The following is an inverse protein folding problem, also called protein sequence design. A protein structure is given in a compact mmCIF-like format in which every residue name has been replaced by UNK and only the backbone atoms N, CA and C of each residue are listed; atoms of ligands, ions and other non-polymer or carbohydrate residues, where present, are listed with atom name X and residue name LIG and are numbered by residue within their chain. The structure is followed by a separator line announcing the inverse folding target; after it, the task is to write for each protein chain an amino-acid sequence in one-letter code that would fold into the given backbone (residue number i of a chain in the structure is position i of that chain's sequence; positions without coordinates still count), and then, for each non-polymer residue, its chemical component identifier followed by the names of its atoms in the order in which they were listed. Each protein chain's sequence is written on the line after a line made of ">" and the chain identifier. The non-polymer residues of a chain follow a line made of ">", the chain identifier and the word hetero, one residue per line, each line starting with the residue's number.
data_IF_991701535255
#
_entry.id   IF_991701535255
#
_cell.length_a   1.000
_cell.length_b   1.000
_cell.length_c   1.000
_cell.angle_alpha   90.00
_cell.angle_beta   90.00
_cell.angle_gamma   90.00
#
_symmetry.space_group_name_H-M   'P 1'
#
loop_
_entity.id
_entity.type
_entity.pdbx_description
1 polymer ?
#
# COMPACT_ATOMS: atom_id res chain seq x y z
N UNK A 1 -18.75 -61.37 3.20
CA UNK A 1 -18.47 -60.12 3.80
C UNK A 1 -17.85 -59.40 3.49
N UNK A 2 -18.43 -57.69 2.72
CA UNK A 2 -18.17 -56.49 3.30
C UNK A 2 -17.06 -55.66 2.58
N UNK A 3 -17.24 -54.89 2.55
CA UNK A 3 -18.26 -53.84 1.86
C UNK A 3 -17.93 -53.09 0.58
N UNK A 4 -18.70 -52.27 0.31
CA UNK A 4 -18.56 -50.80 -1.32
C UNK A 4 -18.76 -49.84 -0.28
N UNK A 5 -18.17 -49.02 -0.43
CA UNK A 5 -17.75 -47.75 -0.35
C UNK A 5 -17.61 -46.99 -1.13
N UNK A 6 -18.63 -46.01 -1.65
CA UNK A 6 -18.78 -45.12 -2.30
C UNK A 6 -19.11 -43.68 -1.96
N UNK A 7 -18.87 -42.65 -2.29
CA UNK A 7 -19.36 -41.44 -2.43
C UNK A 7 -18.80 -40.81 -1.12
N UNK A 8 -17.50 -39.44 -1.32
CA UNK A 8 -18.20 -38.19 -0.64
C UNK A 8 -16.97 -37.06 -1.17
N UNK A 9 -17.60 -35.93 -1.29
CA UNK A 9 -16.78 -34.56 -1.14
C UNK A 9 -17.20 -33.36 -1.99
N UNK A 10 -16.89 -32.30 -2.30
CA UNK A 10 -15.23 -31.64 -1.67
C UNK A 10 -16.09 -31.06 -0.27
N UNK A 11 -15.66 -29.97 -0.66
CA UNK A 11 -14.76 -28.74 -0.82
C UNK A 11 -13.21 -28.60 -0.10
N UNK A 12 -12.91 -27.53 -0.17
CA UNK A 12 -12.68 -26.08 -0.33
C UNK A 12 -10.99 -25.89 -1.03
N UNK A 13 -11.09 -24.83 -1.82
CA UNK A 13 -9.53 -24.43 -2.28
C UNK A 13 -9.06 -23.28 -0.93
N UNK A 14 -8.13 -23.96 -0.57
CA UNK A 14 -7.27 -23.30 0.32
C UNK A 14 -6.67 -22.29 -1.06
N UNK A 15 -6.85 -21.31 -1.46
CA UNK A 15 -5.72 -20.16 -1.87
C UNK A 15 -4.77 -20.07 -0.66
N UNK A 16 -3.86 -20.61 -0.43
CA UNK A 16 -2.58 -20.16 -0.05
C UNK A 16 -2.28 -18.84 -0.20
N UNK A 17 -2.56 -17.87 0.10
CA UNK A 17 -1.46 -16.54 0.44
C UNK A 17 0.05 -17.07 0.57
N UNK A 18 0.26 -17.17 -0.93
CA UNK A 18 1.83 -17.51 -0.98
C UNK A 18 2.41 -15.84 -1.15
N UNK A 19 2.68 -15.65 0.27
CA UNK A 19 3.59 -14.27 1.01
C UNK A 19 4.99 -14.73 0.24
N UNK A 20 5.37 -13.94 -0.69
CA UNK A 20 6.61 -13.87 -1.27
C UNK A 20 7.83 -13.76 -0.89
N UNK A 21 8.26 -14.63 -0.55
CA UNK A 21 9.42 -15.11 0.53
C UNK A 21 10.33 -14.01 0.59
N UNK A 22 10.59 -13.25 0.40
CA UNK A 22 11.80 -12.06 -0.46
C UNK A 22 11.62 -10.71 0.25
N UNK A 23 10.35 -10.22 0.92
CA UNK A 23 10.24 -9.11 1.50
C UNK A 23 10.86 -8.95 2.74
N UNK A 24 12.29 -8.88 2.68
CA UNK A 24 13.46 -8.49 3.78
C UNK A 24 13.21 -7.33 5.00
N UNK A 25 12.40 -7.26 5.90
CA UNK A 25 12.01 -6.17 6.66
C UNK A 25 11.30 -4.99 6.13
N UNK A 26 10.46 -5.22 4.86
CA UNK A 26 9.54 -4.27 4.82
C UNK A 26 8.59 -3.76 6.06
N UNK A 27 7.86 -4.79 6.46
CA UNK A 27 7.12 -4.55 7.93
C UNK A 27 8.27 -3.88 8.88
N UNK A 28 9.47 -3.85 9.65
CA UNK A 28 10.08 -3.40 10.65
C UNK A 28 10.59 -2.54 10.15
N UNK A 29 11.29 -1.70 8.62
CA UNK A 29 11.46 -0.12 8.29
C UNK A 29 9.66 0.13 8.30
N UNK A 30 8.53 0.10 8.09
CA UNK A 30 7.40 0.39 7.88
C UNK A 30 7.44 1.01 9.27
N UNK A 31 7.48 0.25 10.76
CA UNK A 31 7.17 0.04 11.13
C UNK A 31 7.94 0.77 12.53
N UNK A 32 9.20 1.21 12.13
CA UNK A 32 10.49 2.17 12.75
C UNK A 32 10.08 3.60 12.25
N UNK A 33 9.56 3.56 10.61
CA UNK A 33 9.43 5.27 10.24
C UNK A 33 7.78 5.52 10.88
N UNK A 34 7.55 4.72 11.68
CA UNK A 34 5.65 5.17 12.18
C UNK A 34 6.41 5.07 13.95
N UNK A 35 7.49 4.95 14.15
CA UNK A 35 7.87 4.58 15.60
C UNK A 35 7.12 5.25 16.64
N UNK A 36 6.93 6.60 16.28
CA UNK A 36 6.46 7.88 17.12
C UNK A 36 4.32 7.13 17.77
N UNK A 37 3.77 6.15 17.25
CA UNK A 37 2.94 6.08 16.83
C UNK A 37 2.54 4.89 18.33
N UNK A 38 1.54 4.53 18.67
CA UNK A 38 1.78 3.55 19.71
C UNK A 38 1.58 2.14 18.90
N UNK A 39 2.10 0.61 19.52
CA UNK A 39 2.25 -0.19 19.11
C UNK A 39 1.26 -0.86 17.87
N UNK A 40 -0.33 -0.24 18.58
CA UNK A 40 -1.35 -0.46 17.51
C UNK A 40 -1.46 -0.47 16.13
N UNK A 41 -1.48 0.98 16.70
CA UNK A 41 -1.52 2.05 15.10
C UNK A 41 -0.01 1.78 14.59
N UNK A 42 1.34 1.58 14.88
CA UNK A 42 1.98 1.26 14.00
C UNK A 42 1.75 -0.14 13.30
N UNK A 43 1.09 -1.23 13.59
CA UNK A 43 0.75 -2.40 12.73
C UNK A 43 -0.40 -1.95 12.00
N UNK A 44 -1.13 -0.91 11.73
CA UNK A 44 -1.81 -0.63 11.36
C UNK A 44 -1.68 -0.42 10.31
N UNK A 45 -0.90 0.89 10.14
CA UNK A 45 -0.33 1.35 9.58
C UNK A 45 0.64 0.29 8.42
N UNK A 46 1.31 -0.20 9.08
CA UNK A 46 2.13 -1.42 8.33
C UNK A 46 1.14 -2.54 7.50
N UNK A 47 -0.05 -2.84 8.09
CA UNK A 47 -0.76 -3.59 7.46
C UNK A 47 -1.27 -3.30 6.39
N UNK A 48 -1.59 -1.86 5.82
CA UNK A 48 -2.44 -1.39 5.26
C UNK A 48 -1.62 -1.12 3.88
N UNK A 49 -0.17 -0.92 4.48
CA UNK A 49 1.16 -0.57 3.35
C UNK A 49 1.41 -1.83 2.55
N UNK A 50 1.18 -2.81 3.49
CA UNK A 50 1.27 -4.24 2.80
C UNK A 50 0.01 -4.54 2.01
N UNK A 51 -1.05 -4.35 2.50
CA UNK A 51 -2.19 -4.89 1.26
C UNK A 51 -2.16 -3.97 -0.29
N UNK A 52 -1.81 -2.50 0.01
CA UNK A 52 -1.41 -1.13 -0.81
C UNK A 52 -0.42 -2.23 -1.71
N UNK A 53 0.51 -2.43 -1.24
CA UNK A 53 1.92 -4.00 -2.24
C UNK A 53 1.21 -4.43 -2.82
N UNK A 54 1.17 -5.76 -1.77
CA UNK A 54 0.32 -7.07 -2.24
C UNK A 54 -0.77 -6.93 -3.35
N UNK A 55 -1.85 -6.12 -3.31
CA UNK A 55 -3.10 -6.24 -3.88
C UNK A 55 -3.40 -5.02 -5.37
N UNK A 56 -2.41 -4.44 -5.31
CA UNK A 56 -2.36 -3.66 -6.65
C UNK A 56 -2.12 -4.32 -7.53
N UNK A 57 -3.19 -4.12 -8.66
CA UNK A 57 -3.68 -4.48 -9.73
C UNK A 57 -3.55 -4.07 -11.28
N UNK A 58 -2.35 -3.69 -11.41
CA UNK A 58 -1.66 -2.99 -12.82
C UNK A 58 -2.28 -3.60 -13.96
N UNK A 59 -2.94 -4.96 -14.08
CA UNK A 59 -3.06 -5.61 -15.24
C UNK A 59 -4.51 -5.04 -15.57
N UNK A 60 -5.48 -4.39 -14.59
CA UNK A 60 -6.79 -4.10 -15.42
C UNK A 60 -6.80 -2.53 -15.75
N UNK A 61 -5.79 -2.76 -16.54
CA UNK A 61 -5.67 -1.15 -17.19
C UNK A 61 -4.52 -1.40 -18.05
N UNK A 62 -5.03 -1.45 -19.72
CA UNK A 62 -4.15 -1.52 -20.91
C UNK A 62 -2.69 -0.11 -20.85
N UNK A 63 -1.55 -0.34 -20.53
CA UNK A 63 -0.33 0.66 -20.27
C UNK A 63 0.37 0.30 -21.38
N UNK A 64 1.42 1.48 -21.20
CA UNK A 64 2.92 1.04 -22.28
C UNK A 64 3.79 0.78 -21.40
N UNK A 65 3.44 0.66 -20.05
CA UNK A 65 4.74 0.18 -19.44
C UNK A 65 4.11 -0.75 -18.20
N UNK A 66 4.62 -1.60 -17.32
CA UNK A 66 4.17 -2.40 -16.32
C UNK A 66 4.04 -1.32 -15.10
N UNK A 67 3.05 -1.52 -14.23
CA UNK A 67 2.64 -0.83 -13.35
C UNK A 67 3.50 -1.02 -11.71
N UNK A 68 3.61 0.24 -11.77
CA UNK A 68 4.88 0.13 -10.38
C UNK A 68 4.25 1.51 -9.52
N UNK A 69 4.26 1.06 -7.84
CA UNK A 69 4.08 1.81 -7.01
C UNK A 69 5.48 2.23 -6.90
N UNK A 70 5.65 3.36 -6.53
CA UNK A 70 7.00 4.52 -6.85
C UNK A 70 7.26 4.88 -5.24
N UNK A 71 6.30 5.26 -4.85
CA UNK A 71 6.10 5.75 -3.07
C UNK A 71 4.84 5.65 -2.69
N UNK A 72 4.84 5.21 -1.49
CA UNK A 72 3.49 5.04 -0.49
C UNK A 72 3.96 5.65 0.71
N UNK A 73 3.09 7.47 0.91
CA UNK A 73 3.65 8.27 1.97
C UNK A 73 2.21 8.26 3.03
N UNK A 74 2.25 8.38 4.04
CA UNK A 74 1.35 8.37 5.55
C UNK A 74 1.16 9.95 5.52
N UNK A 75 0.25 10.50 5.10
CA UNK A 75 -0.04 12.01 5.84
C UNK A 75 -1.03 12.35 6.93
N UNK A 76 -0.73 13.42 6.81
CA UNK A 76 -2.12 14.24 8.10
C UNK A 76 -1.78 13.98 9.06
N UNK A 77 -2.63 13.78 9.99
CA UNK A 77 -2.39 13.83 11.71
C UNK A 77 -1.53 12.92 12.22
N UNK A 78 -1.46 11.40 11.98
CA UNK A 78 -0.71 10.49 11.96
C UNK A 78 0.72 10.48 11.79
N UNK A 79 0.97 11.37 10.61
CA UNK A 79 2.44 11.60 10.19
C UNK A 79 3.04 12.75 11.15
N UNK A 80 2.36 13.49 11.63
CA UNK A 80 2.77 15.21 12.29
C UNK A 80 1.93 15.08 13.59
N UNK A 81 2.44 13.87 14.09
CA UNK A 81 1.84 13.51 16.10
C UNK A 81 0.77 14.51 16.68
N UNK A 82 0.04 14.75 15.85
CA UNK A 82 -1.19 15.52 16.31
C UNK A 82 -2.85 14.79 15.74
N UNK A 83 -2.45 13.59 15.65
CA UNK A 83 -3.61 12.53 15.81
C UNK A 83 -4.76 12.36 17.15
N UNK A 84 -5.56 12.09 16.89
CA UNK A 84 -6.91 11.98 18.04
C UNK A 84 -7.72 10.86 17.59
N UNK A 85 -8.07 10.28 18.97
CA UNK A 85 -8.58 8.94 19.43
C UNK A 85 -9.81 9.29 20.50
N UNK A 86 -11.01 9.79 19.84
CA UNK A 86 -12.30 9.64 21.18
C UNK A 86 -12.56 8.25 21.34
N UNK A 87 -12.04 7.41 22.29
CA UNK A 87 -12.65 6.18 22.85
C UNK A 87 -14.40 5.83 23.13
N UNK A 88 -14.84 7.04 23.55
CA UNK A 88 -16.13 7.46 23.74
C UNK A 88 -17.39 7.88 22.82
N UNK A 89 -16.75 8.46 21.78
CA UNK A 89 -17.61 8.89 20.35
C UNK A 89 -16.96 7.93 19.12
N UNK A 90 -15.93 7.02 19.44
CA UNK A 90 -15.60 6.22 18.12
C UNK A 90 -15.14 7.55 16.68
N UNK A 91 -14.85 8.94 17.47
CA UNK A 91 -14.14 9.95 16.26
C UNK A 91 -13.03 9.16 16.44
N UNK A 92 -12.23 9.00 15.62
CA UNK A 92 -10.66 9.09 15.24
C UNK A 92 -10.29 9.88 14.00
N UNK A 93 -9.22 9.97 13.97
CA UNK A 93 -8.41 10.77 12.81
C UNK A 93 -8.46 9.39 11.79
N UNK A 94 -8.94 9.95 10.41
CA UNK A 94 -8.36 9.19 9.41
C UNK A 94 -7.05 8.80 8.87
N UNK A 95 -6.77 7.65 8.64
CA UNK A 95 -5.73 6.88 7.84
C UNK A 95 -5.19 7.79 6.74
N UNK A 96 -4.53 8.97 5.86
CA UNK A 96 -4.48 9.40 4.98
C UNK A 96 -2.82 8.73 3.94
N UNK A 97 -3.20 7.98 3.72
CA UNK A 97 -2.34 7.43 2.61
C UNK A 97 -2.37 8.18 0.63
N UNK A 98 -1.03 9.21 0.51
CA UNK A 98 -0.73 9.31 -0.49
C UNK A 98 0.70 8.51 -1.12
N UNK A 99 -0.07 7.30 -2.71
CA UNK A 99 0.56 7.05 -3.41
C UNK A 99 0.77 7.19 -4.70
N UNK A 100 2.14 6.83 -5.06
CA UNK A 100 2.42 7.74 -6.42
C UNK A 100 3.18 6.81 -7.11
N UNK A 101 2.24 6.38 -8.30
CA UNK A 101 2.63 5.19 -9.43
C UNK A 101 3.68 5.95 -10.18
N UNK A 102 3.72 5.48 -11.29
CA UNK A 102 4.83 5.71 -12.00
C UNK A 102 4.12 6.54 -13.49
N UNK A 103 2.72 5.69 -13.96
CA UNK A 103 2.02 6.60 -15.21
C UNK A 103 0.72 6.65 -14.95
N UNK A 104 0.17 7.73 -15.81
CA UNK A 104 -1.01 8.09 -15.05
C UNK A 104 -2.83 6.97 -15.22
N UNK A 105 -2.58 5.77 -16.41
CA UNK A 105 -3.25 5.30 -15.82
C UNK A 105 -3.54 4.20 -14.86
N UNK A 106 -2.35 4.17 -13.79
CA UNK A 106 -2.40 3.39 -12.57
C UNK A 106 -2.99 4.27 -11.77
N UNK A 107 -3.52 5.37 -11.86
CA UNK A 107 -4.44 6.10 -10.72
C UNK A 107 -5.97 6.02 -10.95
N UNK A 108 -6.49 5.09 -12.00
CA UNK A 108 -7.92 4.35 -12.14
C UNK A 108 -7.88 3.26 -10.59
N UNK A 109 -9.06 3.49 -10.12
CA UNK A 109 -9.62 3.35 -9.34
C UNK A 109 -9.75 1.26 -9.30
N UNK A 110 -9.80 1.18 -10.66
CA UNK A 110 -9.64 -0.54 -10.97
C UNK A 110 -8.48 -0.76 -10.67
N UNK A 111 -7.18 -0.49 -10.33
CA UNK A 111 -6.01 -0.61 -10.25
C UNK A 111 -6.00 -0.78 -8.24
N UNK A 112 -6.67 -0.15 -8.16
CA UNK A 112 -7.03 -0.19 -6.05
C UNK A 112 -8.53 -1.27 -5.30
N UNK A 113 -9.10 -1.12 -5.82
CA UNK A 113 -10.25 -1.64 -5.40
C UNK A 113 -10.15 -2.85 -4.87
N UNK A 114 -9.63 -3.58 -5.34
CA UNK A 114 -9.21 -4.87 -4.37
C UNK A 114 -8.53 -4.82 -3.28
N UNK A 115 -7.83 -3.41 -3.32
CA UNK A 115 -6.62 -3.06 -2.39
C UNK A 115 -7.75 -2.55 -1.18
N UNK A 116 -8.09 -1.49 -1.41
CA UNK A 116 -9.29 -1.21 -0.49
C UNK A 116 -10.71 -2.22 -0.13
N UNK A 117 -10.88 -2.76 -0.87
CA UNK A 117 -11.81 -3.97 -0.70
C UNK A 117 -11.30 -4.73 0.49
N UNK A 118 -9.93 -5.50 0.62
CA UNK A 118 -9.22 -6.07 1.36
C UNK A 118 -8.74 -5.29 2.93
N UNK A 119 -8.54 -4.19 2.93
CA UNK A 119 -8.12 -3.03 3.61
C UNK A 119 -9.79 -2.88 4.70
N UNK A 120 -10.60 -2.79 3.83
CA UNK A 120 -12.13 -2.70 4.60
C UNK A 120 -12.16 -4.12 5.27
N UNK A 121 -11.96 -5.31 4.77
CA UNK A 121 -12.03 -6.51 4.92
C UNK A 121 -11.53 -6.66 6.41
N UNK A 122 -10.70 -6.24 6.41
CA UNK A 122 -8.81 -6.49 7.86
C UNK A 122 -9.09 -5.43 8.68
N UNK A 123 -9.36 -4.59 8.31
CA UNK A 123 -9.78 -3.39 9.67
C UNK A 123 -11.05 -2.97 9.97
N UNK A 124 -11.82 -3.19 9.00
CA UNK A 124 -13.24 -2.78 9.49
C UNK A 124 -13.49 -1.18 9.82
N UNK A 125 -14.76 -1.36 11.07
CA UNK A 125 -14.53 0.50 11.64
C UNK A 125 -13.60 0.75 12.72
N UNK A 126 -12.25 -0.17 13.26
CA UNK A 126 -11.00 0.22 13.75
C UNK A 126 -10.38 1.46 13.63
N UNK A 127 -10.53 1.55 11.98
CA UNK A 127 -9.78 2.78 11.41
C UNK A 127 -10.54 3.06 10.23
N UNK A 128 -10.78 4.73 9.35
CA UNK A 128 -10.65 4.92 8.87
C UNK A 128 -9.72 5.09 7.76
N UNK A 129 -9.59 4.88 6.50
CA UNK A 129 -8.40 4.99 5.63
C UNK A 129 -8.74 5.42 4.37
N UNK A 130 -8.14 6.60 4.05
CA UNK A 130 -7.79 7.71 2.60
C UNK A 130 -6.72 7.12 1.75
N UNK A 131 -7.50 6.53 0.66
CA UNK A 131 -6.62 6.37 -0.42
C UNK A 131 -6.39 7.72 -1.36
N UNK A 132 -5.12 8.36 -1.85
CA UNK A 132 -5.02 9.12 -2.88
C UNK A 132 -3.82 8.66 -3.46
N UNK A 133 -4.12 8.43 -5.14
CA UNK A 133 -3.14 8.16 -5.87
C UNK A 133 -3.00 9.04 -6.82
N UNK A 134 -1.53 9.84 -7.22
CA UNK A 134 -1.01 10.03 -7.67
C UNK A 134 0.05 9.84 -8.47
N UNK A 135 0.09 10.21 -10.42
CA UNK A 135 1.07 9.63 -10.88
C UNK A 135 2.91 10.72 -10.84
N UNK A 136 3.52 9.85 -11.28
CA UNK A 136 4.91 10.86 -11.32
C UNK A 136 5.13 11.74 -12.46
N UNK A 137 4.27 12.00 -13.40
CA UNK A 137 3.64 13.04 -13.97
C UNK A 137 3.08 14.16 -12.65
N UNK A 138 2.43 13.83 -11.93
CA UNK A 138 1.27 15.15 -11.35
C UNK A 138 2.67 15.59 -10.08
N UNK A 139 3.92 14.60 -9.61
CA UNK A 139 4.45 15.40 -8.69
C UNK A 139 5.31 16.03 -9.67
N UNK A 140 5.32 15.82 -10.89
CA UNK A 140 6.38 16.74 -11.43
C UNK A 140 5.87 18.22 -11.84
N UNK A 141 4.40 18.27 -12.48
CA UNK A 141 3.46 19.24 -12.46
C UNK A 141 3.54 20.43 -11.33
N UNK A 142 3.64 20.03 -10.22
CA UNK A 142 3.29 20.36 -8.91
C UNK A 142 4.98 21.27 -8.67
N UNK A 143 5.87 20.43 -9.03
CA UNK A 143 6.97 21.16 -8.69
C UNK A 143 7.36 21.98 -9.31
N UNK A 144 6.86 21.92 -11.13
CA UNK A 144 7.04 23.07 -12.01
C UNK A 144 6.67 24.32 -11.24
N UNK A 145 4.76 24.16 -11.11
CA UNK A 145 4.00 25.27 -11.08
C UNK A 145 4.12 25.75 -9.06
N UNK A 146 5.46 24.96 -8.65
CA UNK A 146 5.22 25.39 -7.08
C UNK A 146 4.01 25.24 -6.27
N UNK A 147 3.47 24.07 -6.76
CA UNK A 147 2.12 23.69 -5.45
C UNK A 147 2.67 23.80 -4.58
N UNK A 148 2.00 24.06 -3.25
CA UNK A 148 2.81 23.88 -2.37
C UNK A 148 1.53 22.91 -1.42
N UNK A 149 0.36 23.13 -1.91
CA UNK A 149 -1.08 21.67 -1.49
C UNK A 149 -0.25 20.34 -1.28
N UNK A 150 0.48 20.30 -2.21
CA UNK A 150 1.09 18.67 -3.11
C UNK A 150 2.50 18.75 -2.49
N UNK A 151 3.03 19.76 -2.56
CA UNK A 151 4.64 19.75 -2.04
C UNK A 151 4.79 19.53 -0.50
N UNK A 152 3.94 20.68 0.43
CA UNK A 152 4.50 20.13 1.50
C UNK A 152 3.53 19.50 2.74
N UNK A 153 2.70 18.76 1.55
CA UNK A 153 1.72 17.42 2.45
C UNK A 153 2.83 16.42 2.15
N UNK A 154 3.48 16.10 1.14
CA UNK A 154 4.62 15.00 0.51
C UNK A 154 5.99 15.50 1.45
N UNK A 155 6.46 16.54 2.00
CA UNK A 155 7.63 17.14 2.66
C UNK A 155 7.22 16.66 4.27
N UNK A 156 6.53 16.95 4.19
CA UNK A 156 5.75 16.68 6.05
C UNK A 156 4.84 15.35 6.09
N UNK A 157 4.81 14.68 5.00
CA UNK A 157 4.56 13.04 5.31
C UNK A 157 5.75 12.12 5.89
N UNK A 158 5.47 11.02 6.35
CA UNK A 158 6.27 9.69 6.24
C UNK A 158 6.42 8.83 5.40
N UNK A 159 7.22 8.99 4.13
CA UNK A 159 7.33 7.80 3.45
C UNK A 159 7.90 6.24 3.56
N UNK A 160 6.89 5.53 3.25
CA UNK A 160 6.57 4.30 4.15
C UNK A 160 6.98 3.44 3.26
N UNK A 161 7.22 3.49 1.92
CA UNK A 161 7.54 2.60 1.18
C UNK A 161 8.19 3.49 -0.08
N UNK A 162 9.30 3.17 -0.90
CA UNK A 162 9.72 3.57 -1.54
C UNK A 162 10.54 2.78 -2.99
N UNK A 163 10.10 2.06 -4.02
CA UNK A 163 10.94 1.37 -4.93
C UNK A 163 12.62 1.81 -4.77
N UNK A 164 12.70 3.03 -5.36
CA UNK A 164 14.43 2.99 -5.26
C UNK A 164 14.97 2.68 -4.21
N UNK A 165 14.15 2.14 -2.98
CA UNK A 165 14.81 1.72 -1.40
C UNK A 165 14.52 0.17 -1.21
N UNK A 166 13.52 0.40 -1.47
CA UNK A 166 12.80 -0.56 -0.44
C UNK A 166 11.97 -2.07 -0.98
N UNK A 167 12.36 -1.77 -2.50
CA UNK A 167 11.95 -2.60 -3.57
C UNK A 167 13.31 -4.04 -3.33
N UNK A 168 12.57 -5.76 -3.21
CA UNK A 168 13.57 -6.41 -2.82
C UNK A 168 14.63 -6.48 -4.13
N UNK A 169 16.06 -7.03 -3.89
CA UNK A 169 16.61 -6.79 -4.92
C UNK A 169 16.34 -8.12 -5.97
N UNK A 170 16.15 -7.67 -7.04
CA UNK A 170 15.73 -8.67 -8.70
C UNK A 170 16.39 -7.81 -9.94
N UNK A 171 16.20 -6.15 -9.80
CA UNK A 171 15.96 -5.40 -11.32
C UNK A 171 16.91 -4.40 -11.07
N UNK A 172 18.26 -4.75 -10.40
CA UNK A 172 19.56 -4.43 -10.52
C UNK A 172 20.67 -4.40 -11.71
N UNK A 173 20.03 -5.59 -12.47
CA UNK A 173 21.01 -6.35 -13.53
C UNK A 173 20.53 -6.36 -15.01
N UNK A 174 20.52 -4.91 -15.03
CA UNK A 174 20.65 -4.83 -16.57
C UNK A 174 20.78 -3.32 -17.01
N UNK A 175 21.60 -2.45 -16.04
CA UNK A 175 22.24 -1.20 -17.18
C UNK A 175 24.21 -1.40 -17.09
N UNK A 176 24.31 -2.25 -18.17
CA UNK A 176 25.80 -3.10 -18.17
C UNK A 176 25.90 -3.20 -19.68
N UNK A 177 25.20 -2.82 -20.64
CA UNK A 177 25.74 -3.00 -22.04
C UNK A 177 25.46 -2.07 -22.87
N UNK A 178 25.66 -1.51 -23.54
CA UNK A 178 25.74 -0.20 -24.13
C UNK A 178 26.66 -0.70 -25.32
N UNK A 179 26.65 -0.48 -26.85
CA UNK A 179 27.74 -1.41 -27.72
C UNK A 179 28.78 -0.38 -27.96
#
# INVERSE_FOLDING_TARGET
>A
MHIRASTCGPPLCELTMTTPTNDVYAREVVMARVGHLIRRKQREIERITRILRGFFAPSTVQAPEPGQIKRIILIGPYARRSWYEDRRTIDFSDYEFWIVVNHPLFTDERCWQRARDVIRSELGDRCAVDLEIYAKSDIRVAKAERDTFILDRIEAGITLYRSSRDAGLGDHDSRGIRP
#
